data_IF_070613887793
#
_entry.id   IF_070613887793
#
_cell.length_a   1.000
_cell.length_b   1.000
_cell.length_c   1.000
_cell.angle_alpha   90.00
_cell.angle_beta   90.00
_cell.angle_gamma   90.00
#
_symmetry.space_group_name_H-M   'P 1'
#
loop_
_entity.id
_entity.type
_entity.pdbx_description
1 polymer ?
#
# COMPACT_ATOMS: atom_id res chain seq x y z
N UNK A 1 6.20 1.54 -1.30
CA UNK A 1 6.93 2.14 0.21
C UNK A 1 6.11 3.21 1.00
N UNK A 2 5.24 2.74 2.17
CA UNK A 2 4.60 3.90 2.79
C UNK A 2 5.42 4.91 3.92
N UNK A 3 5.45 6.22 3.18
CA UNK A 3 6.16 7.07 3.85
C UNK A 3 7.60 7.25 3.13
N UNK A 4 8.10 8.86 2.99
CA UNK A 4 9.55 8.51 2.86
C UNK A 4 10.36 8.23 4.21
N UNK A 5 9.73 8.76 5.22
CA UNK A 5 10.42 7.73 6.41
C UNK A 5 9.35 6.36 6.39
N UNK A 6 9.69 5.12 6.77
CA UNK A 6 9.30 3.96 6.86
C UNK A 6 8.36 3.81 8.34
N UNK A 7 7.01 3.92 7.73
CA UNK A 7 5.90 4.06 8.72
C UNK A 7 6.05 2.96 9.46
N UNK A 8 5.53 3.09 10.94
CA UNK A 8 5.40 1.92 11.85
C UNK A 8 4.65 0.91 11.58
N UNK A 9 5.11 -0.38 11.89
CA UNK A 9 4.39 -1.46 11.53
C UNK A 9 4.61 -2.67 13.42
N UNK A 10 3.67 -1.95 13.99
CA UNK A 10 3.65 -2.54 15.49
C UNK A 10 2.15 -2.77 15.66
N UNK A 11 1.69 -3.81 16.41
CA UNK A 11 0.63 -4.52 16.46
C UNK A 11 -0.50 -3.33 16.79
N UNK A 12 -0.05 -2.24 17.50
CA UNK A 12 -1.31 -0.75 17.87
C UNK A 12 -0.95 0.08 16.90
N UNK A 13 -0.11 0.27 15.90
CA UNK A 13 -0.17 1.06 14.58
C UNK A 13 1.01 0.74 13.66
N UNK A 14 -0.06 0.11 12.37
CA UNK A 14 0.68 -0.66 11.38
C UNK A 14 -0.36 -0.41 9.98
N UNK A 15 0.53 -0.30 8.92
CA UNK A 15 -0.54 -0.13 7.52
C UNK A 15 -1.22 -1.46 7.67
N UNK A 16 -2.46 -1.68 7.46
CA UNK A 16 -3.25 -2.92 7.45
C UNK A 16 -3.16 -3.21 5.34
N UNK A 17 -3.08 -2.50 4.88
CA UNK A 17 -3.18 -2.81 3.18
C UNK A 17 -2.42 -1.50 2.33
N UNK A 18 -2.09 -2.40 1.17
CA UNK A 18 -1.50 -1.49 0.22
C UNK A 18 -2.24 -1.69 -1.07
N UNK A 19 -2.89 -0.88 -1.66
CA UNK A 19 -3.65 -1.15 -2.91
C UNK A 19 -2.91 -0.01 -3.76
N UNK A 20 -2.51 -1.15 -5.08
CA UNK A 20 -1.96 -0.16 -6.43
C UNK A 20 -3.34 -0.09 -7.54
N UNK A 21 -3.23 1.29 -7.34
CA UNK A 21 -4.89 1.47 -8.50
C UNK A 21 -4.00 1.27 -10.08
N UNK A 22 -4.92 1.08 -11.23
CA UNK A 22 -4.23 1.10 -12.12
C UNK A 22 -5.31 1.34 -13.57
N UNK A 23 -4.45 1.70 -15.06
CA UNK A 23 -5.79 2.04 -15.56
C UNK A 23 -6.69 0.76 -16.21
N UNK A 24 -5.97 -0.71 -15.79
CA UNK A 24 -7.14 -1.26 -16.50
C UNK A 24 -7.77 -1.99 -14.59
N UNK A 25 -7.54 -1.17 -13.53
CA UNK A 25 -8.24 -1.82 -12.12
C UNK A 25 -7.50 -1.73 -11.24
N UNK A 26 -7.10 -2.67 -10.58
CA UNK A 26 -5.70 -2.55 -9.49
C UNK A 26 -5.86 -3.77 -8.84
N UNK A 27 -4.46 -3.49 -7.48
CA UNK A 27 -4.02 -5.07 -6.71
C UNK A 27 -4.37 -4.99 -5.39
N UNK A 28 -5.17 -5.55 -4.69
CA UNK A 28 -4.55 -5.42 -2.89
C UNK A 28 -4.17 -6.06 -2.51
N UNK A 29 -2.62 -5.71 -1.75
CA UNK A 29 -1.80 -6.35 -0.75
C UNK A 29 -2.28 -6.46 0.93
N UNK A 30 -2.64 -6.83 1.60
CA UNK A 30 -2.80 -6.97 3.30
C UNK A 30 -1.32 -7.36 4.08
N UNK A 31 -0.96 -6.73 4.65
CA UNK A 31 -0.04 -6.77 5.65
C UNK A 31 0.01 -6.89 7.16
N UNK A 32 0.93 -7.59 8.02
CA UNK A 32 0.35 -7.52 9.41
C UNK A 32 1.49 -6.69 10.48
N UNK A 33 1.29 -6.96 11.06
CA UNK A 33 2.24 -6.34 12.80
C UNK A 33 3.73 -6.95 11.53
N UNK A 34 4.47 -6.59 12.08
CA UNK A 34 6.34 -6.60 11.77
C UNK A 34 6.34 -6.83 10.63
N UNK A 35 5.53 -6.86 9.36
CA UNK A 35 6.28 -6.78 7.81
C UNK A 35 6.84 -5.39 7.91
N UNK A 36 7.42 -5.58 6.49
CA UNK A 36 7.77 -4.21 6.13
C UNK A 36 6.79 -3.52 5.53
N UNK A 37 6.94 -2.54 5.94
CA UNK A 37 5.10 -1.12 5.12
C UNK A 37 6.21 -0.98 3.61
N UNK A 38 5.97 -2.05 2.83
CA UNK A 38 6.35 -2.55 1.33
C UNK A 38 5.30 -3.67 0.95
N UNK A 39 4.63 -3.33 -0.41
CA UNK A 39 4.28 -4.19 -0.99
C UNK A 39 4.81 -3.95 -2.55
N UNK A 40 5.16 -5.27 -3.29
CA UNK A 40 5.41 -5.28 -4.79
C UNK A 40 4.14 -5.63 -5.58
N UNK A 41 3.88 -5.15 -6.80
CA UNK A 41 2.79 -5.69 -7.51
C UNK A 41 3.43 -5.89 -8.86
N UNK A 42 2.84 -7.14 -9.51
CA UNK A 42 3.28 -7.57 -11.21
C UNK A 42 2.08 -6.72 -11.49
N UNK A 43 2.37 -6.07 -13.33
CA UNK A 43 1.45 -5.61 -14.18
C UNK A 43 1.54 -6.21 -15.36
N UNK A 44 0.27 -6.75 -15.95
CA UNK A 44 0.31 -7.32 -17.37
C UNK A 44 0.91 -6.10 -18.57
N UNK A 45 1.41 -6.49 -19.53
CA UNK A 45 2.07 -5.89 -20.51
C UNK A 45 0.34 -4.94 -20.66
N UNK A 46 0.75 -3.43 -20.94
CA UNK A 46 -0.05 -2.05 -21.72
C UNK A 46 -1.17 -2.17 -19.98
N UNK A 47 -1.04 -2.51 -19.08
CA UNK A 47 -1.70 -1.96 -17.86
C UNK A 47 -0.50 -1.13 -16.88
N UNK A 48 -1.27 0.54 -16.73
CA UNK A 48 0.12 1.31 -16.12
C UNK A 48 -0.62 1.91 -14.70
N UNK A 49 0.32 2.08 -13.32
CA UNK A 49 0.30 2.37 -12.41
C UNK A 49 -0.35 3.77 -12.58
N UNK A 50 -1.86 4.19 -11.99
CA UNK A 50 -2.14 5.30 -11.40
C UNK A 50 -1.71 6.36 -9.94
N UNK A 51 -1.14 5.51 -8.85
CA UNK A 51 -1.27 5.49 -7.80
C UNK A 51 -1.22 4.65 -6.98
N UNK A 52 -1.23 4.66 -5.83
CA UNK A 52 -1.35 3.50 -4.50
C UNK A 52 -2.10 4.60 -3.49
N UNK A 53 -3.12 3.53 -2.90
CA UNK A 53 -3.65 3.68 -1.87
C UNK A 53 -2.94 3.02 -0.52
N UNK A 54 -2.74 3.62 0.37
CA UNK A 54 -2.67 2.85 1.46
C UNK A 54 -3.68 3.07 3.06
N UNK A 55 -3.71 1.77 3.70
CA UNK A 55 -4.86 2.47 4.84
C UNK A 55 -3.77 1.99 6.33
N UNK A 56 -3.80 3.01 6.82
CA UNK A 56 -3.37 3.06 8.47
C UNK A 56 -4.38 2.47 9.47
N UNK A 57 -4.41 1.80 10.21
CA UNK A 57 -5.27 1.31 11.68
C UNK A 57 -5.22 2.66 12.47
N UNK A 58 -4.42 3.63 12.80
CA UNK A 58 -5.00 4.88 13.37
C UNK A 58 -4.82 6.26 13.03
N UNK A 59 -4.59 6.29 11.09
CA UNK A 59 -4.66 7.35 11.07
C UNK A 59 -5.50 7.24 9.65
N UNK A 60 -5.90 6.43 9.10
CA UNK A 60 -6.98 5.69 7.94
C UNK A 60 -6.25 5.79 6.65
N UNK A 61 -7.07 6.25 5.44
CA UNK A 61 -6.56 6.11 4.07
C UNK A 61 -5.71 7.22 3.36
N UNK A 62 -5.10 6.91 3.05
CA UNK A 62 -3.68 7.76 2.37
C UNK A 62 -3.67 7.62 0.89
N UNK A 63 -3.48 8.26 -0.33
CA UNK A 63 -3.06 8.13 -1.51
C UNK A 63 -2.04 9.34 -2.14
N UNK A 64 -1.01 8.51 -3.15
CA UNK A 64 0.03 8.99 -3.61
C UNK A 64 0.27 8.44 -5.19
N UNK A 65 0.45 9.68 -5.79
CA UNK A 65 0.46 9.24 -7.41
C UNK A 65 1.85 9.29 -7.52
#
# INVERSE_FOLDING_TARGET
TVGSVLHPMVPEHYIQWIYLDTEQGGQRKALKPGDAPVAKFALTDGDEPLGAYEYCNLHGLWYGA
#
